data_IF_657079976213
#
_entry.id   IF_657079976213
#
_cell.length_a   1.000
_cell.length_b   1.000
_cell.length_c   1.000
_cell.angle_alpha   90.00
_cell.angle_beta   90.00
_cell.angle_gamma   90.00
#
_symmetry.space_group_name_H-M   'P 1'
#
loop_
_entity.id
_entity.type
_entity.pdbx_description
1 polymer ?
#
# COMPACT_ATOMS: atom_id res chain seq x y z
N UNK A 1 16.09 -3.55 -16.29
CA UNK A 1 16.74 -2.33 -15.42
C UNK A 1 16.61 -3.25 -13.95
N UNK A 2 16.95 -2.86 -12.80
CA UNK A 2 16.74 -3.50 -11.70
C UNK A 2 15.50 -3.57 -10.85
N UNK A 3 14.67 -4.65 -10.35
CA UNK A 3 13.61 -4.43 -9.73
C UNK A 3 14.20 -4.12 -8.29
N UNK A 4 12.73 -2.33 -8.11
CA UNK A 4 13.07 -1.71 -6.67
C UNK A 4 12.46 -2.86 -5.56
N UNK A 5 11.82 -3.83 -5.63
CA UNK A 5 11.42 -4.00 -4.50
C UNK A 5 12.63 -5.21 -4.12
N UNK A 6 13.25 -5.97 -4.93
CA UNK A 6 13.65 -7.61 -5.17
C UNK A 6 14.72 -7.70 -6.40
N UNK A 7 15.40 -6.57 -6.45
CA UNK A 7 16.35 -6.51 -7.35
C UNK A 7 16.89 -7.46 -8.04
N UNK A 8 15.96 -8.06 -8.71
CA UNK A 8 16.46 -8.95 -9.84
C UNK A 8 16.27 -8.24 -10.92
N UNK A 9 15.83 -8.81 -12.21
CA UNK A 9 16.06 -8.46 -13.49
C UNK A 9 14.54 -8.07 -13.75
N UNK A 10 14.73 -6.76 -14.28
CA UNK A 10 13.27 -6.31 -15.22
C UNK A 10 13.31 -6.38 -16.53
N UNK A 11 12.44 -6.54 -17.33
CA UNK A 11 12.15 -6.64 -18.63
C UNK A 11 11.22 -5.48 -18.99
N UNK A 12 11.53 -4.74 -20.30
CA UNK A 12 10.24 -3.85 -20.94
C UNK A 12 8.91 -4.78 -20.79
N UNK A 13 8.11 -3.85 -20.40
CA UNK A 13 6.66 -4.68 -20.43
C UNK A 13 5.73 -3.98 -21.65
N UNK A 14 5.61 -2.78 -21.11
CA UNK A 14 4.82 -1.93 -22.41
C UNK A 14 5.04 -0.26 -21.83
N UNK A 15 4.29 0.09 -22.81
CA UNK A 15 4.60 1.94 -22.94
C UNK A 15 3.38 2.30 -23.06
N UNK A 16 2.75 3.85 -21.92
CA UNK A 16 1.66 4.64 -22.73
C UNK A 16 2.64 5.64 -23.22
N UNK A 17 1.79 7.20 -23.59
CA UNK A 17 2.12 7.85 -24.17
C UNK A 17 3.19 9.04 -23.21
N UNK A 18 3.29 8.54 -22.00
CA UNK A 18 3.56 9.51 -20.97
C UNK A 18 5.12 8.59 -20.26
N UNK A 19 4.67 7.41 -20.16
CA UNK A 19 5.66 6.50 -19.18
C UNK A 19 6.45 5.14 -19.87
N UNK A 20 7.45 4.75 -19.97
CA UNK A 20 7.41 3.53 -19.93
C UNK A 20 7.80 2.10 -18.42
N UNK A 21 7.23 1.07 -18.73
CA UNK A 21 6.99 0.42 -18.02
C UNK A 21 7.73 -1.07 -18.07
N UNK A 22 8.41 -1.64 -16.74
CA UNK A 22 9.23 -2.67 -16.64
C UNK A 22 8.48 -3.83 -15.40
N UNK A 23 8.26 -5.21 -16.33
CA UNK A 23 7.79 -6.36 -15.15
C UNK A 23 9.13 -7.37 -15.09
N UNK A 24 9.24 -7.26 -13.36
CA UNK A 24 10.25 -8.16 -13.05
C UNK A 24 9.58 -9.61 -12.95
N UNK A 25 11.17 -10.35 -13.84
CA UNK A 25 10.73 -11.92 -13.40
C UNK A 25 10.68 -12.93 -12.47
N UNK A 26 10.95 -12.14 -11.59
CA UNK A 26 11.13 -12.91 -10.07
C UNK A 26 9.76 -12.47 -8.79
N UNK A 27 9.70 -11.00 -8.85
CA UNK A 27 8.12 -11.16 -7.71
C UNK A 27 7.41 -10.32 -8.77
N UNK A 28 7.45 -10.45 -9.90
CA UNK A 28 6.19 -10.01 -10.87
C UNK A 28 5.80 -8.34 -10.66
N UNK A 29 6.61 -7.58 -9.60
CA UNK A 29 6.13 -6.37 -9.61
C UNK A 29 6.49 -5.62 -11.08
N UNK A 30 5.18 -4.61 -11.21
CA UNK A 30 5.39 -3.61 -12.33
C UNK A 30 5.91 -2.16 -11.96
N UNK A 31 7.06 -1.75 -12.93
CA UNK A 31 7.51 -0.14 -12.24
C UNK A 31 7.50 0.64 -13.48
N UNK A 32 7.03 1.75 -13.09
CA UNK A 32 7.12 3.06 -13.86
C UNK A 32 8.66 3.50 -14.00
N UNK A 33 9.29 3.62 -15.48
CA UNK A 33 10.50 4.25 -15.29
C UNK A 33 10.84 5.32 -14.63
N UNK A 34 12.07 5.03 -13.57
CA UNK A 34 12.48 6.06 -12.54
C UNK A 34 12.77 7.64 -13.28
N UNK A 35 12.76 7.71 -14.59
CA UNK A 35 13.31 9.00 -15.48
C UNK A 35 11.86 9.35 -15.30
N UNK A 36 10.30 8.99 -15.17
CA UNK A 36 9.33 9.37 -15.24
C UNK A 36 8.73 9.95 -13.93
N UNK A 37 9.62 9.42 -12.43
CA UNK A 37 8.72 9.77 -11.57
C UNK A 37 9.20 11.36 -11.61
N UNK A 38 8.17 11.90 -10.65
CA UNK A 38 7.70 13.23 -9.95
C UNK A 38 8.42 13.29 -8.96
N UNK A 39 9.01 14.56 -8.79
CA UNK A 39 9.86 15.41 -7.63
C UNK A 39 9.09 15.29 -6.53
N UNK A 40 9.02 15.04 -5.09
CA UNK A 40 8.34 15.40 -4.31
C UNK A 40 7.87 16.16 -3.64
N UNK A 41 7.94 17.59 -4.42
CA UNK A 41 7.51 18.95 -4.45
C UNK A 41 6.13 18.67 -5.03
N UNK A 42 6.43 18.22 -6.47
CA UNK A 42 5.33 17.91 -7.53
C UNK A 42 4.32 17.26 -6.55
N UNK A 43 4.93 15.74 -6.34
CA UNK A 43 3.69 14.55 -6.10
C UNK A 43 3.25 15.38 -4.54
N UNK A 44 3.66 15.87 -3.60
CA UNK A 44 2.59 16.68 -2.46
C UNK A 44 1.67 17.91 -3.56
N UNK A 45 1.82 18.50 -4.28
CA UNK A 45 0.59 18.89 -5.05
C UNK A 45 -0.45 18.48 -5.47
N UNK A 46 0.17 17.18 -5.95
CA UNK A 46 -1.26 16.60 -6.59
C UNK A 46 -1.73 16.57 -4.90
N UNK A 47 -1.66 15.50 -4.07
CA UNK A 47 -2.11 14.98 -2.78
C UNK A 47 -2.79 16.35 -2.21
N UNK A 48 -2.24 17.75 -2.06
CA UNK A 48 -2.73 18.51 -1.58
C UNK A 48 -4.29 19.33 -2.02
N UNK A 49 -4.39 18.97 -3.51
CA UNK A 49 -6.35 18.93 -3.88
C UNK A 49 -7.02 17.46 -3.75
N UNK A 50 -6.89 16.50 -2.51
CA UNK A 50 -7.75 15.43 -2.45
C UNK A 50 -8.03 16.20 -1.30
N UNK A 51 -9.53 16.24 -1.33
CA UNK A 51 -11.12 16.32 -0.91
C UNK A 51 -11.57 15.23 -0.56
N UNK A 52 -10.91 14.02 0.46
CA UNK A 52 -11.74 13.33 1.31
C UNK A 52 -11.23 13.95 2.73
N UNK A 53 -12.60 12.98 2.98
CA UNK A 53 -13.08 13.36 4.78
C UNK A 53 -13.56 12.62 5.25
N UNK A 54 -13.66 12.30 6.74
CA UNK A 54 -14.64 11.35 7.10
C UNK A 54 -16.24 11.95 7.31
N UNK A 55 -16.81 12.54 6.32
CA UNK A 55 -18.22 12.84 6.55
C UNK A 55 -18.39 12.64 4.98
N UNK A 56 -17.53 12.44 4.04
CA UNK A 56 -17.91 11.50 2.77
C UNK A 56 -17.92 10.37 2.80
N UNK A 57 -19.46 9.89 2.62
CA UNK A 57 -19.84 8.21 2.42
C UNK A 57 -19.63 7.49 1.47
N UNK A 58 -18.77 7.88 0.38
CA UNK A 58 -18.65 7.81 -0.90
C UNK A 58 -17.23 6.68 -0.44
N UNK A 59 -15.89 7.53 0.39
CA UNK A 59 -15.11 8.02 0.65
C UNK A 59 -14.81 6.78 1.86
N UNK A 60 -15.73 6.67 2.41
CA UNK A 60 -15.78 5.60 3.70
C UNK A 60 -16.26 4.57 3.28
N UNK A 61 -17.03 4.50 2.29
CA UNK A 61 -17.23 3.02 1.48
C UNK A 61 -16.07 2.59 1.06
N UNK A 62 -15.25 3.34 0.67
CA UNK A 62 -14.27 2.86 -0.33
C UNK A 62 -13.18 2.39 1.15
N UNK A 63 -13.21 3.08 1.67
CA UNK A 63 -11.82 2.40 3.00
C UNK A 63 -12.60 1.01 3.58
N UNK A 64 -13.83 1.09 3.88
CA UNK A 64 -14.73 -0.10 4.23
C UNK A 64 -13.96 -1.44 4.01
N UNK A 65 -13.79 -1.56 2.13
CA UNK A 65 -13.39 -2.30 1.53
C UNK A 65 -11.91 -3.21 2.37
N UNK A 66 -11.60 -2.53 2.84
CA UNK A 66 -10.39 -2.67 3.48
C UNK A 66 -10.57 -2.96 5.01
N UNK A 67 -11.39 -2.00 5.97
CA UNK A 67 -11.30 -1.99 7.53
C UNK A 67 -12.63 -2.89 7.70
N UNK A 68 -14.12 -2.90 7.31
CA UNK A 68 -14.64 -4.16 7.67
C UNK A 68 -14.29 -5.89 7.88
N UNK A 69 -12.74 -6.17 7.00
CA UNK A 69 -12.43 -7.48 6.98
C UNK A 69 -10.91 -7.56 7.53
N UNK A 70 -10.62 -6.41 8.21
CA UNK A 70 -9.52 -6.21 9.03
C UNK A 70 -10.34 -5.76 10.47
N UNK A 71 -11.17 -5.56 10.48
CA UNK A 71 -12.35 -5.62 11.76
C UNK A 71 -12.48 -6.71 12.19
N UNK A 72 -13.19 -7.53 11.09
CA UNK A 72 -13.21 -9.05 11.74
C UNK A 72 -12.21 -9.89 12.38
N UNK A 73 -10.94 -9.77 12.07
CA UNK A 73 -9.88 -9.92 12.48
C UNK A 73 -9.29 -9.74 13.82
N UNK A 74 -9.38 -8.40 14.58
CA UNK A 74 -9.67 -7.94 15.37
C UNK A 74 -10.09 -8.01 16.77
N UNK A 75 -9.77 -7.32 17.92
CA UNK A 75 -10.41 -7.41 19.46
C UNK A 75 -10.55 -5.75 19.84
N UNK A 76 -11.77 -5.02 20.36
CA UNK A 76 -11.31 -3.66 21.03
C UNK A 76 -10.27 -3.89 22.32
N UNK A 77 -9.52 -3.06 22.28
CA UNK A 77 -8.45 -2.32 23.40
C UNK A 77 -7.13 -2.65 22.39
N UNK A 78 -6.80 -2.94 21.04
CA UNK A 78 -6.14 -3.42 20.19
C UNK A 78 -5.49 -2.30 19.48
N UNK A 79 -4.15 -1.69 19.86
CA UNK A 79 -3.15 -0.65 18.74
C UNK A 79 -2.68 -0.94 18.09
N UNK A 80 -3.12 0.30 16.99
CA UNK A 80 -2.91 -0.05 15.13
C UNK A 80 -2.33 1.17 15.14
N UNK A 81 -1.31 1.62 13.38
CA UNK A 81 -0.89 2.31 13.27
C UNK A 81 -1.94 2.84 11.47
N UNK A 82 -2.04 4.01 11.12
CA UNK A 82 -2.89 3.93 9.68
C UNK A 82 -1.23 4.80 9.30
N UNK A 83 -0.75 3.94 8.22
CA UNK A 83 0.52 4.13 7.75
C UNK A 83 -0.23 4.84 6.28
N UNK A 84 0.31 6.07 5.82
CA UNK A 84 0.09 7.02 5.16
C UNK A 84 -1.08 7.70 4.83
N UNK A 85 -1.33 7.92 5.99
CA UNK A 85 -3.09 8.24 6.56
C UNK A 85 -3.57 9.38 5.87
N UNK A 86 -2.78 10.31 5.19
CA UNK A 86 -2.83 11.57 4.70
C UNK A 86 -3.64 12.63 5.27
N UNK A 87 -4.04 14.05 4.44
CA UNK A 87 -4.75 15.23 5.31
C UNK A 87 -5.83 15.24 6.40
N UNK A 88 -6.66 14.25 5.82
CA UNK A 88 -7.74 13.52 6.80
C UNK A 88 -8.05 12.20 7.33
N UNK A 89 -7.40 11.44 8.44
CA UNK A 89 -7.00 10.35 8.47
C UNK A 89 -8.33 9.93 8.81
N UNK A 90 -9.83 9.36 8.09
CA UNK A 90 -10.92 8.68 7.89
C UNK A 90 -10.70 7.62 8.80
N UNK A 91 -9.57 6.84 8.03
CA UNK A 91 -9.75 5.24 9.05
C UNK A 91 -9.35 5.04 9.73
N UNK A 92 -8.56 5.61 10.73
CA UNK A 92 -8.33 6.00 11.98
C UNK A 92 -10.10 5.90 13.02
N UNK A 93 -10.61 7.13 12.34
CA UNK A 93 -11.78 7.39 13.19
C UNK A 93 -12.41 6.21 12.80
N UNK A 94 -12.74 5.56 11.57
CA UNK A 94 -13.52 4.49 11.42
C UNK A 94 -13.17 3.03 12.35
N UNK A 95 -12.07 2.89 12.44
CA UNK A 95 -11.14 1.95 13.17
C UNK A 95 -11.42 2.37 14.87
N UNK A 96 -11.00 3.15 14.92
CA UNK A 96 -11.34 4.02 16.36
C UNK A 96 -13.38 3.69 17.26
N UNK A 97 -14.04 3.81 15.99
CA UNK A 97 -15.66 3.91 16.00
C UNK A 97 -15.91 1.72 16.63
N UNK A 98 -14.75 1.20 15.97
CA UNK A 98 -14.82 -0.43 16.32
C UNK A 98 -13.94 -0.29 17.96
N UNK A 99 -13.61 0.61 18.17
CA UNK A 99 -12.59 0.03 19.41
C UNK A 99 -10.91 -0.50 19.64
N UNK A 100 -11.01 0.22 18.25
CA UNK A 100 -9.50 0.31 18.37
C UNK A 100 -8.41 1.59 18.73
N UNK A 101 -7.52 1.35 19.26
CA UNK A 101 -6.45 2.91 19.37
C UNK A 101 -5.63 2.70 18.03
N UNK A 102 -5.64 4.15 17.35
CA UNK A 102 -4.84 4.10 16.02
C UNK A 102 -4.11 5.10 16.25
N UNK A 103 -2.75 4.73 16.20
CA UNK A 103 -1.63 5.82 15.39
C UNK A 103 -1.30 6.59 14.37
N UNK A 104 -1.21 7.83 13.82
CA UNK A 104 -1.09 8.12 12.90
C UNK A 104 0.41 8.45 12.40
N UNK A 105 0.89 8.04 11.07
CA UNK A 105 1.92 8.63 10.40
C UNK A 105 1.61 8.48 8.96
N UNK A 106 1.94 9.63 8.32
CA UNK A 106 2.49 10.35 6.86
C UNK A 106 3.37 11.03 6.97
N UNK A 107 4.01 10.98 5.91
CA UNK A 107 5.37 11.47 4.97
C UNK A 107 5.06 13.84 5.19
N UNK A 108 4.12 13.60 4.51
CA UNK A 108 3.69 15.06 4.60
C UNK A 108 2.73 15.52 5.46
N UNK A 109 1.55 14.56 6.14
CA UNK A 109 0.59 15.29 6.91
C UNK A 109 1.21 14.85 8.43
N UNK A 110 1.36 13.81 8.48
CA UNK A 110 1.32 13.46 10.05
C UNK A 110 2.69 12.69 10.29
N UNK A 111 3.80 13.63 10.23
CA UNK A 111 5.33 13.19 10.14
C UNK A 111 5.91 13.07 11.51
N UNK A 112 5.56 12.04 12.63
CA UNK A 112 5.86 11.65 13.69
C UNK A 112 6.49 10.48 13.52
N UNK A 113 7.90 10.34 13.46
CA UNK A 113 9.04 9.26 13.50
C UNK A 113 9.03 8.47 14.18
N UNK A 114 8.30 9.37 15.71
CA UNK A 114 7.84 8.18 17.03
C UNK A 114 6.91 6.76 16.89
N UNK A 115 6.32 7.15 15.63
CA UNK A 115 5.23 6.12 15.12
C UNK A 115 6.17 4.92 14.99
N UNK A 116 7.08 5.09 13.96
CA UNK A 116 7.44 4.12 13.17
C UNK A 116 8.50 3.28 14.44
N UNK A 117 8.83 3.58 15.68
CA UNK A 117 9.43 2.94 16.87
C UNK A 117 8.85 1.91 17.14
N UNK A 118 7.32 1.68 17.00
CA UNK A 118 6.55 1.42 17.83
C UNK A 118 6.42 -0.40 17.37
N UNK A 119 6.22 -0.76 17.78
CA UNK A 119 4.87 -2.32 17.39
C UNK A 119 3.44 -2.45 17.49
N UNK A 120 3.02 -2.54 16.77
CA UNK A 120 1.26 -2.61 17.03
C UNK A 120 0.38 -3.58 16.35
N UNK A 121 -0.30 -4.51 16.90
CA UNK A 121 -1.12 -5.05 17.06
C UNK A 121 -1.87 -5.46 15.52
N UNK A 122 -2.12 -4.41 14.40
CA UNK A 122 -2.08 -4.22 13.28
C UNK A 122 -1.57 -2.75 12.87
N UNK A 123 -1.29 -2.98 11.36
CA UNK A 123 -1.07 -2.11 10.52
C UNK A 123 -1.90 -1.92 9.32
N UNK A 124 -2.67 -0.56 8.87
CA UNK A 124 -3.18 -0.18 7.58
C UNK A 124 -2.33 0.77 6.72
N UNK A 125 -2.34 0.26 5.68
CA UNK A 125 -1.24 1.08 4.74
C UNK A 125 -2.47 1.03 3.01
N UNK A 126 -3.14 2.43 2.75
CA UNK A 126 -4.17 2.10 1.65
C UNK A 126 -4.07 3.26 1.19
N UNK A 127 -3.56 3.05 -0.37
CA UNK A 127 -3.41 3.70 -1.48
C UNK A 127 -2.29 4.70 -1.11
N UNK A 128 -0.98 3.40 -0.92
CA UNK A 128 0.16 4.50 -0.24
C UNK A 128 1.39 3.65 -0.74
N UNK A 129 1.39 2.15 -0.77
CA UNK A 129 2.67 1.12 -1.36
C UNK A 129 3.10 1.46 -3.15
N UNK A 130 2.16 1.63 -3.57
CA UNK A 130 2.10 1.99 -4.93
C UNK A 130 3.14 3.07 -5.17
N UNK A 131 3.19 4.30 -4.21
CA UNK A 131 4.04 5.31 -4.27
C UNK A 131 5.41 5.36 -3.93
N UNK A 132 5.61 3.92 -3.20
CA UNK A 132 7.47 3.96 -2.92
C UNK A 132 8.35 3.90 -3.66
N UNK A 133 9.04 4.68 -3.34
CA UNK A 133 10.11 4.58 -4.58
C UNK A 133 10.84 3.87 -4.16
N UNK A 134 11.16 3.06 -3.28
CA UNK A 134 12.19 2.45 -2.76
C UNK A 134 11.73 1.29 -1.78
N UNK A 135 10.12 0.28 -2.66
CA UNK A 135 10.13 -0.84 -2.05
C UNK A 135 10.85 -1.43 -0.84
N UNK A 136 12.07 -1.97 -1.26
CA UNK A 136 12.65 -2.89 -1.24
C UNK A 136 13.39 -2.26 0.36
N UNK A 137 12.92 -1.12 0.84
CA UNK A 137 12.85 -0.88 2.18
C UNK A 137 12.07 -0.49 3.00
N UNK A 138 11.09 0.32 2.34
CA UNK A 138 9.43 0.51 3.12
C UNK A 138 8.91 -0.88 3.27
N UNK A 139 8.89 -2.18 2.55
CA UNK A 139 8.58 -3.29 2.78
C UNK A 139 8.93 -3.97 4.25
N UNK A 140 10.33 -3.99 4.11
CA UNK A 140 10.81 -4.04 5.65
C UNK A 140 10.60 -3.31 6.48
N UNK A 141 10.08 -2.38 6.31
CA UNK A 141 10.12 -1.28 7.62
C UNK A 141 8.38 -1.30 8.25
N UNK A 142 7.72 -1.51 7.18
CA UNK A 142 6.27 -1.65 7.58
C UNK A 142 5.84 -3.09 7.80
N UNK A 143 6.70 -3.61 7.63
CA UNK A 143 6.39 -5.63 8.64
C UNK A 143 7.13 -5.37 9.67
N UNK A 144 8.37 -4.60 9.74
CA UNK A 144 8.71 -4.79 10.87
C UNK A 144 7.93 -4.07 11.98
N UNK A 145 6.95 -3.35 11.96
CA UNK A 145 5.63 -2.46 12.66
C UNK A 145 4.68 -3.26 13.50
N UNK A 146 5.21 -4.75 12.59
CA UNK A 146 4.05 -5.70 13.59
C UNK A 146 4.63 -6.58 14.77
N UNK A 147 3.83 -6.24 15.43
CA UNK A 147 3.93 -7.15 16.57
C UNK A 147 3.93 -8.84 16.23
N UNK A 148 4.18 -9.92 16.40
CA UNK A 148 4.05 -11.54 16.37
C UNK A 148 2.86 -11.76 16.91
N UNK A 149 2.31 -12.38 15.47
CA UNK A 149 0.48 -12.52 15.61
C UNK A 149 -0.34 -11.56 14.78
N UNK A 150 0.79 -9.80 14.51
CA UNK A 150 0.17 -8.88 14.20
C UNK A 150 -0.45 -9.03 13.18
N UNK A 151 -1.68 -7.93 12.40
CA UNK A 151 -2.22 -7.78 10.73
C UNK A 151 -1.54 -6.40 10.12
N UNK A 152 -1.32 -6.85 9.01
CA UNK A 152 -1.49 -6.06 7.82
C UNK A 152 -2.42 -5.67 7.06
N UNK A 153 -2.95 -4.47 7.29
CA UNK A 153 -4.49 -4.81 5.73
C UNK A 153 -3.66 -3.73 4.97
N UNK A 154 -3.09 -4.26 3.34
CA UNK A 154 -2.92 -3.36 2.33
C UNK A 154 -4.04 -2.68 1.57
N UNK A 155 -4.62 -1.71 1.15
CA UNK A 155 -5.27 -1.48 0.01
C UNK A 155 -4.77 -1.00 -1.20
N UNK A 156 -4.77 -1.43 -2.43
CA UNK A 156 -3.77 -0.28 -3.00
C UNK A 156 -4.38 -1.39 -4.91
N UNK A 157 -4.60 -0.92 -6.08
CA UNK A 157 -4.49 -1.03 -7.20
C UNK A 157 -3.71 -2.78 -7.22
N UNK A 158 -4.33 -4.02 -7.40
CA UNK A 158 -3.68 -5.37 -7.82
C UNK A 158 -4.05 -5.60 -9.58
N UNK A 159 -2.96 -5.06 -9.95
CA UNK A 159 -3.27 -5.43 -11.70
C UNK A 159 -3.38 -7.05 -11.97
N UNK A 160 -4.65 -7.43 -12.07
CA UNK A 160 -5.43 -9.04 -11.94
C UNK A 160 -5.31 -9.70 -13.56
N UNK A 161 -5.18 -8.39 -14.66
CA UNK A 161 -4.84 -9.32 -16.20
C UNK A 161 -3.39 -9.73 -16.53
N UNK A 162 -3.50 -10.64 -17.78
CA UNK A 162 -2.75 -11.21 -18.16
C UNK A 162 -1.45 -10.30 -19.25
N UNK A 163 -2.40 -9.40 -19.80
CA UNK A 163 -1.71 -8.83 -21.01
C UNK A 163 -1.25 -7.24 -20.91
N UNK A 164 -0.02 -6.99 -21.67
CA UNK A 164 0.12 -5.47 -22.09
C UNK A 164 -0.38 -4.86 -22.59
N UNK A 165 -1.80 -4.74 -23.09
CA UNK A 165 -3.12 -4.15 -23.30
C UNK A 165 -4.20 -3.77 -22.19
N UNK A 166 -4.09 -4.67 -21.66
CA UNK A 166 -4.77 -4.74 -20.72
C UNK A 166 -4.25 -3.62 -19.16
N UNK A 167 -3.07 -3.60 -19.12
CA UNK A 167 -2.20 -3.03 -18.22
C UNK A 167 -2.36 -1.31 -19.12
N UNK A 168 -2.21 -1.01 -19.74
CA UNK A 168 -2.33 0.61 -20.28
C UNK A 168 -3.93 0.93 -20.62
N UNK A 169 -4.60 0.00 -20.36
CA UNK A 169 -6.07 0.31 -20.44
C UNK A 169 -6.46 0.35 -19.35
N UNK A 170 -6.13 -0.13 -18.31
CA UNK A 170 -5.97 0.02 -17.01
C UNK A 170 -5.81 1.86 -16.31
N UNK A 171 -7.23 2.44 -15.77
CA UNK A 171 -6.92 3.71 -15.26
C UNK A 171 -6.22 3.91 -14.19
N UNK A 172 -5.55 3.18 -13.52
CA UNK A 172 -5.01 3.34 -12.31
C UNK A 172 -3.77 3.59 -12.95
N UNK A 173 -2.55 3.45 -13.78
CA UNK A 173 -1.73 3.43 -14.86
C UNK A 173 -1.68 5.63 -14.49
N UNK A 174 -3.01 5.97 -15.21
CA UNK A 174 -2.73 7.28 -15.01
C UNK A 174 -2.45 8.05 -14.70
N UNK A 175 -2.30 7.63 -13.07
CA UNK A 175 -2.25 8.91 -11.98
C UNK A 175 -0.25 8.78 -11.79
N UNK A 176 0.11 9.89 -12.14
CA UNK A 176 1.84 10.51 -12.70
C UNK A 176 2.12 9.98 -11.56
N UNK A 177 1.45 9.81 -9.90
CA UNK A 177 2.58 9.35 -8.51
C UNK A 177 2.36 7.92 -8.27
N UNK A 178 1.56 7.23 -9.30
CA UNK A 178 2.12 5.40 -8.71
C UNK A 178 3.27 5.18 -10.20
N UNK A 179 3.86 4.50 -8.85
CA UNK A 179 5.38 4.31 -9.53
C UNK A 179 5.57 2.66 -9.27
N UNK A 180 4.85 2.00 -8.67
CA UNK A 180 4.84 0.47 -8.64
C UNK A 180 3.63 -0.17 -8.73
N UNK A 181 3.59 -0.92 -9.41
CA UNK A 181 2.26 -1.71 -9.27
C UNK A 181 2.20 -3.18 -9.16
N UNK A 182 1.71 -3.24 -8.16
CA UNK A 182 1.21 -4.60 -7.85
C UNK A 182 0.33 -5.68 -8.17
N UNK A 183 0.91 -7.43 -8.48
CA UNK A 183 -0.09 -7.95 -8.74
C UNK A 183 -0.25 -9.36 -7.40
N UNK A 184 -1.18 -9.96 -7.49
CA UNK A 184 -1.17 -11.68 -6.69
C UNK A 184 -0.31 -11.68 -6.42
N UNK A 185 0.45 -12.24 -7.35
CA UNK A 185 2.13 -12.86 -7.46
C UNK A 185 2.78 -11.82 -6.60
N UNK A 186 2.96 -10.23 -7.00
CA UNK A 186 3.70 -9.51 -5.91
C UNK A 186 3.77 -9.95 -4.64
N UNK A 187 2.13 -9.88 -3.92
CA UNK A 187 1.92 -10.01 -2.52
C UNK A 187 1.63 -11.17 -2.27
N UNK A 188 2.26 -12.25 -2.83
CA UNK A 188 2.25 -14.12 -2.54
C UNK A 188 3.86 -13.64 -2.20
N UNK A 189 4.49 -13.22 -3.08
CA UNK A 189 5.92 -12.93 -3.14
C UNK A 189 6.76 -12.32 -1.81
N UNK A 190 5.89 -11.27 -1.17
CA UNK A 190 6.29 -10.43 -0.40
C UNK A 190 5.88 -11.13 0.87
N UNK A 191 4.77 -11.86 0.31
CA UNK A 191 4.39 -13.09 2.17
C UNK A 191 5.69 -13.90 2.35
N UNK A 192 5.93 -14.43 1.39
CA UNK A 192 7.12 -15.42 1.54
C UNK A 192 8.31 -15.27 1.63
N UNK A 193 8.51 -13.93 1.84
CA UNK A 193 10.26 -12.92 1.81
C UNK A 193 10.18 -12.95 3.49
N UNK A 194 8.87 -12.48 3.75
CA UNK A 194 8.74 -12.16 5.43
C UNK A 194 8.20 -13.22 6.39
N UNK A 195 7.89 -14.25 5.71
CA UNK A 195 7.42 -15.30 6.30
C UNK A 195 5.62 -14.94 7.01
N UNK A 196 5.04 -14.28 6.06
CA UNK A 196 3.51 -14.11 6.77
C UNK A 196 2.31 -14.88 5.70
N UNK A 197 1.34 -15.24 6.41
CA UNK A 197 0.48 -15.45 5.67
C UNK A 197 -0.44 -14.59 5.13
N UNK A 198 -0.79 -14.79 4.14
CA UNK A 198 -1.55 -14.02 2.91
C UNK A 198 -3.12 -14.29 2.36
N UNK A 199 -3.72 -13.71 2.57
CA UNK A 199 -5.07 -13.71 2.05
C UNK A 199 -5.48 -12.65 1.37
N UNK A 200 -5.46 -12.44 0.10
CA UNK A 200 -6.59 -12.15 -1.23
C UNK A 200 -7.67 -11.96 -0.86
N UNK A 201 -8.58 -10.80 -0.75
CA UNK A 201 -9.71 -10.60 -0.36
C UNK A 201 -9.96 -10.19 -1.89
N UNK A 202 -9.50 -9.00 -2.49
CA UNK A 202 -10.00 -8.51 -3.51
C UNK A 202 -9.06 -8.02 -4.80
N UNK A 203 -9.16 -7.39 -5.68
CA UNK A 203 -8.33 -7.20 -6.93
C UNK A 203 -7.55 -5.50 -5.90
N UNK A 204 -8.07 -5.36 -4.91
CA UNK A 204 -7.42 -3.86 -3.91
C UNK A 204 -7.35 -4.02 -2.67
N UNK A 205 -7.79 -5.13 -2.09
CA UNK A 205 -7.26 -5.61 -0.46
C UNK A 205 -6.75 -7.15 -0.50
N UNK A 206 -5.50 -7.13 0.19
CA UNK A 206 -4.66 -7.79 0.59
C UNK A 206 -4.69 -7.58 2.32
N UNK A 207 -4.83 -8.52 3.42
CA UNK A 207 -4.46 -9.21 4.66
C UNK A 207 -3.19 -10.04 4.27
N UNK A 208 -1.90 -9.55 5.36
CA UNK A 208 -1.25 -10.17 6.01
C UNK A 208 -1.09 -10.39 7.39
N UNK A 209 -1.07 -11.66 7.94
CA UNK A 209 -0.72 -11.92 9.57
C UNK A 209 0.44 -12.19 9.46
N UNK A 210 1.62 -12.01 10.49
CA UNK A 210 2.96 -11.94 10.84
C UNK A 210 2.46 -13.50 11.73
N UNK A 211 3.70 -14.50 11.86
CA UNK A 211 3.63 -15.44 12.36
C UNK A 211 3.73 -15.19 14.07
N UNK A 212 2.99 -15.87 14.78
CA UNK A 212 3.81 -16.03 15.85
C UNK A 212 4.67 -16.72 16.54
N UNK A 213 5.86 -16.08 16.30
CA UNK A 213 7.09 -17.15 16.36
C UNK A 213 7.69 -17.01 17.29
#
# INVERSE_FOLDING_TARGET
MKCTLCASESQFFCSDRRRRYYRCGNCDLIIADPESQLSAAEEKKLYDFHENGPDDQGYRKFLAQLSEPLVARLKPGMEGLDYGCGPGPTLSLMLEQQGMAVSLYDIYYANDKQALQRKYDFVTCTEVVEHFRQPSQSWPELVSLLQPGGWLGIMTGLFSKTTEEDFCRWSYIGDPTHISFYTSTTMEWIAKQFNLQFEKLSDRVVLFKKQMS
#
